data_IF_545382315451
#
_entry.id   IF_545382315451
#
_cell.length_a   1.000
_cell.length_b   1.000
_cell.length_c   1.000
_cell.angle_alpha   90.00
_cell.angle_beta   90.00
_cell.angle_gamma   90.00
#
_symmetry.space_group_name_H-M   'P 1'
#
loop_
_entity.id
_entity.type
_entity.pdbx_description
1 polymer ?
#
# COMPACT_ATOMS: atom_id res chain seq x y z
N UNK A 1 -8.67 -11.63 14.46
CA UNK A 1 -8.40 -12.94 14.02
C UNK A 1 -7.08 -12.65 14.27
N UNK A 2 -7.00 -14.26 15.04
CA UNK A 2 -5.53 -14.11 15.92
C UNK A 2 -5.05 -15.11 15.18
N UNK A 3 -3.55 -15.05 14.61
CA UNK A 3 -2.82 -16.03 14.57
C UNK A 3 -1.26 -16.10 14.87
N UNK A 4 -0.97 -17.53 14.77
CA UNK A 4 0.38 -17.26 15.85
C UNK A 4 1.39 -18.62 15.09
N UNK A 5 2.64 -18.02 15.28
CA UNK A 5 3.50 -18.97 14.87
C UNK A 5 5.09 -19.02 15.80
N UNK A 6 5.50 -20.35 15.84
CA UNK A 6 6.21 -20.81 17.12
C UNK A 6 7.39 -21.50 16.55
N UNK A 7 8.78 -20.65 16.35
CA UNK A 7 9.99 -21.06 16.02
C UNK A 7 10.87 -21.83 16.49
N UNK A 8 11.37 -22.80 17.18
CA UNK A 8 12.09 -23.38 17.99
C UNK A 8 13.68 -23.62 17.05
N UNK A 9 14.70 -22.70 17.83
CA UNK A 9 15.71 -23.35 17.52
C UNK A 9 17.16 -23.59 18.37
N UNK A 10 17.75 -24.47 17.95
CA UNK A 10 18.64 -25.26 19.14
C UNK A 10 20.13 -24.55 19.71
N UNK A 11 20.36 -23.23 19.42
CA UNK A 11 21.14 -22.40 19.57
C UNK A 11 20.19 -21.00 20.23
N UNK A 12 19.45 -20.44 19.44
CA UNK A 12 18.72 -19.29 19.66
C UNK A 12 17.65 -19.31 20.78
N UNK A 13 17.16 -20.51 20.71
CA UNK A 13 15.67 -20.61 22.02
C UNK A 13 14.49 -20.72 21.02
N UNK A 14 13.69 -20.34 21.85
CA UNK A 14 12.16 -20.36 21.09
C UNK A 14 11.82 -19.28 21.05
N UNK A 15 11.45 -18.82 20.24
CA UNK A 15 10.68 -17.43 19.22
C UNK A 15 9.10 -17.70 19.18
N UNK A 16 7.94 -17.00 19.79
CA UNK A 16 6.67 -17.19 20.00
C UNK A 16 6.02 -15.97 19.20
N UNK A 17 5.52 -15.49 18.41
CA UNK A 17 5.03 -14.65 17.30
C UNK A 17 3.29 -15.09 17.38
N UNK A 18 2.70 -13.84 17.97
CA UNK A 18 1.60 -13.86 18.08
C UNK A 18 0.77 -12.55 17.09
N UNK A 19 0.26 -12.59 16.01
CA UNK A 19 -0.63 -11.68 15.44
C UNK A 19 -1.75 -11.60 15.93
N UNK A 20 -1.90 -10.11 16.63
CA UNK A 20 -3.19 -9.87 17.49
C UNK A 20 -3.75 -8.53 16.88
N UNK A 21 -4.83 -8.50 16.16
CA UNK A 21 -5.17 -6.91 15.52
C UNK A 21 -3.96 -6.54 14.91
N UNK A 22 -3.46 -5.40 15.20
CA UNK A 22 -2.54 -4.58 14.33
C UNK A 22 -1.52 -4.32 14.92
N UNK A 23 -1.00 -5.66 15.51
CA UNK A 23 0.18 -6.01 16.17
C UNK A 23 0.96 -7.23 16.62
N UNK A 24 2.04 -7.40 16.26
CA UNK A 24 2.77 -9.07 16.67
C UNK A 24 3.08 -8.94 17.67
N UNK A 25 3.10 -9.70 18.38
CA UNK A 25 3.73 -9.68 19.82
C UNK A 25 4.40 -11.01 19.88
N UNK A 26 5.64 -10.83 20.42
CA UNK A 26 7.23 -11.36 20.18
C UNK A 26 7.20 -11.82 21.36
N UNK A 27 7.39 -13.40 22.27
CA UNK A 27 8.07 -13.79 22.99
C UNK A 27 9.30 -14.39 22.76
N UNK A 28 10.52 -14.28 23.04
CA UNK A 28 11.89 -14.79 23.08
C UNK A 28 12.21 -15.44 24.22
N UNK A 29 12.25 -16.44 24.31
CA UNK A 29 12.83 -17.54 25.27
C UNK A 29 14.18 -18.27 25.17
N UNK A 30 15.11 -18.00 25.66
CA UNK A 30 16.17 -18.16 25.88
C UNK A 30 17.04 -18.72 27.33
N UNK A 31 17.03 -20.19 27.56
CA UNK A 31 17.39 -20.60 28.91
C UNK A 31 16.39 -19.89 29.90
N UNK A 32 17.23 -18.83 30.87
CA UNK A 32 16.36 -18.31 32.07
C UNK A 32 16.16 -16.98 31.82
N UNK A 33 16.23 -16.67 30.23
CA UNK A 33 15.84 -15.17 30.16
C UNK A 33 14.70 -15.26 29.66
N UNK A 34 13.29 -14.75 29.43
CA UNK A 34 12.12 -14.21 28.36
C UNK A 34 12.00 -12.82 28.28
N UNK A 35 12.34 -12.41 27.41
CA UNK A 35 11.74 -11.26 26.07
C UNK A 35 10.45 -11.05 25.71
N UNK A 36 9.50 -9.96 25.79
CA UNK A 36 8.74 -9.86 25.39
C UNK A 36 8.95 -8.36 24.82
N UNK A 37 8.30 -8.51 23.31
CA UNK A 37 7.95 -7.28 22.96
C UNK A 37 6.70 -7.08 21.65
N UNK A 38 6.04 -6.12 21.76
CA UNK A 38 5.23 -6.14 20.89
C UNK A 38 5.56 -4.89 19.73
N UNK A 39 5.29 -5.29 18.53
CA UNK A 39 5.57 -4.29 17.48
C UNK A 39 4.55 -4.12 16.59
N UNK A 40 4.07 -2.55 16.52
CA UNK A 40 2.81 -2.39 16.31
C UNK A 40 2.95 -2.31 14.31
N UNK A 41 1.93 -2.89 13.55
CA UNK A 41 2.22 -3.06 11.72
C UNK A 41 2.23 -1.84 11.09
N UNK A 42 1.83 -0.76 11.52
CA UNK A 42 2.19 0.54 10.95
C UNK A 42 3.44 1.64 11.20
N UNK A 43 4.80 0.58 12.62
CA UNK A 43 6.17 0.85 12.25
C UNK A 43 6.84 0.01 11.25
N UNK A 44 6.25 -1.20 10.78
CA UNK A 44 6.63 -1.82 9.83
C UNK A 44 6.76 -1.28 8.36
N UNK A 45 8.18 -1.89 7.37
CA UNK A 45 7.53 -1.73 6.06
C UNK A 45 7.18 -3.26 5.50
N UNK A 46 5.75 -2.95 4.58
CA UNK A 46 5.38 -4.22 4.98
C UNK A 46 5.94 -5.53 3.60
N UNK A 47 6.93 -4.95 3.14
CA UNK A 47 8.11 -5.63 2.23
C UNK A 47 8.75 -6.28 3.14
N UNK A 48 9.51 -7.39 3.86
CA UNK A 48 10.19 -7.90 4.41
C UNK A 48 11.41 -7.93 3.58
N UNK A 49 12.88 -7.99 4.37
CA UNK A 49 14.10 -8.05 3.75
C UNK A 49 14.46 -9.52 4.20
N UNK A 50 14.82 -10.29 3.16
CA UNK A 50 15.84 -11.31 3.59
C UNK A 50 17.30 -11.40 3.75
N UNK A 51 17.93 -11.91 5.05
CA UNK A 51 19.06 -11.73 5.20
C UNK A 51 19.81 -12.66 5.93
N UNK A 52 20.40 -13.59 4.90
CA UNK A 52 21.10 -14.87 4.71
C UNK A 52 19.91 -15.88 5.29
N UNK A 53 19.83 -16.88 6.30
CA UNK A 53 18.84 -17.60 7.16
C UNK A 53 17.67 -16.75 7.78
N UNK A 54 17.37 -15.61 7.94
CA UNK A 54 15.94 -14.66 8.26
C UNK A 54 15.53 -14.16 7.07
N UNK A 55 14.52 -13.69 7.70
CA UNK A 55 13.61 -12.71 7.22
C UNK A 55 13.28 -11.97 7.93
N UNK A 56 13.35 -10.43 7.72
CA UNK A 56 13.22 -9.46 8.72
C UNK A 56 11.79 -8.06 8.42
N UNK A 57 10.86 -8.16 8.92
CA UNK A 57 10.30 -6.79 8.58
C UNK A 57 10.90 -5.74 9.40
N UNK A 58 11.11 -4.19 8.56
CA UNK A 58 12.14 -3.38 9.11
C UNK A 58 11.08 -1.88 9.19
N UNK A 59 11.20 -1.07 10.36
CA UNK A 59 11.29 0.16 10.62
C UNK A 59 10.84 0.76 9.15
N UNK A 60 10.24 1.29 9.30
CA UNK A 60 9.40 2.20 7.77
C UNK A 60 10.28 3.53 7.84
N UNK A 61 10.80 3.71 8.89
CA UNK A 61 11.57 5.02 9.55
C UNK A 61 12.79 4.88 9.06
N UNK A 62 13.73 3.88 9.87
CA UNK A 62 15.03 3.78 10.28
C UNK A 62 15.57 2.68 10.03
N UNK A 63 14.44 1.80 8.75
CA UNK A 63 15.37 0.66 8.20
C UNK A 63 15.76 -0.41 9.37
N UNK A 64 15.94 -0.21 10.29
CA UNK A 64 15.95 -1.51 11.28
C UNK A 64 15.33 -2.66 11.42
N UNK A 65 15.77 -3.69 12.15
CA UNK A 65 14.71 -4.94 11.98
C UNK A 65 13.95 -4.51 13.10
N UNK A 66 12.74 -5.21 13.21
CA UNK A 66 11.97 -4.93 14.65
C UNK A 66 11.63 -6.11 14.21
N UNK A 67 11.02 -7.28 13.21
CA UNK A 67 10.49 -8.56 13.57
C UNK A 67 11.55 -9.44 12.74
N UNK A 68 11.94 -10.55 12.82
CA UNK A 68 12.90 -11.27 12.58
C UNK A 68 12.40 -13.01 12.40
N UNK A 69 11.79 -13.84 11.52
CA UNK A 69 11.72 -15.03 11.61
C UNK A 69 13.10 -15.46 10.74
N UNK A 70 13.17 -17.06 11.50
CA UNK A 70 13.86 -18.13 10.61
C UNK A 70 12.68 -18.40 9.51
N UNK A 71 13.60 -18.65 7.95
CA UNK A 71 13.49 -18.72 7.10
C UNK A 71 12.79 -20.48 7.15
N UNK A 72 11.44 -20.31 6.36
CA UNK A 72 10.77 -22.23 6.61
C UNK A 72 10.61 -22.70 8.14
N UNK A 73 10.51 -22.03 9.25
CA UNK A 73 10.20 -22.34 10.34
C UNK A 73 8.90 -21.79 10.56
N UNK A 74 8.26 -23.03 11.10
CA UNK A 74 8.77 -24.51 11.89
C UNK A 74 8.65 -25.42 10.56
N UNK A 75 7.70 -24.86 9.02
CA UNK A 75 7.49 -25.57 8.18
C UNK A 75 7.28 -24.23 7.39
N UNK A 76 8.25 -24.67 5.97
CA UNK A 76 7.20 -23.68 5.06
C UNK A 76 6.45 -23.06 4.97
N UNK A 77 5.02 -23.77 5.04
CA UNK A 77 4.06 -23.55 4.65
C UNK A 77 3.02 -22.62 5.57
N UNK A 78 3.63 -23.12 6.97
CA UNK A 78 3.39 -22.21 8.05
C UNK A 78 3.33 -21.12 8.54
N UNK A 79 5.14 -20.94 7.97
CA UNK A 79 6.25 -19.75 8.00
C UNK A 79 5.20 -18.73 7.12
N UNK A 80 5.52 -19.31 5.27
CA UNK A 80 5.09 -18.30 4.02
C UNK A 80 3.55 -17.78 5.03
N UNK A 81 2.20 -18.63 5.34
CA UNK A 81 1.28 -18.39 5.78
C UNK A 81 1.14 -17.34 6.81
N UNK A 82 2.48 -17.83 7.65
CA UNK A 82 1.93 -16.55 8.88
C UNK A 82 3.05 -15.14 8.13
N UNK A 83 4.09 -15.37 7.16
CA UNK A 83 4.42 -14.10 6.74
C UNK A 83 3.53 -13.48 5.92
N UNK A 84 2.52 -14.07 5.13
CA UNK A 84 1.25 -13.94 4.18
C UNK A 84 0.67 -12.86 4.72
N UNK A 85 0.17 -13.26 6.23
CA UNK A 85 -0.81 -12.40 7.07
C UNK A 85 -0.32 -11.12 7.78
N UNK A 86 0.79 -11.42 8.29
CA UNK A 86 1.68 -10.30 8.59
C UNK A 86 1.68 -9.17 7.72
N UNK A 87 2.39 -10.03 6.51
CA UNK A 87 2.64 -8.20 5.41
C UNK A 87 0.86 -8.48 5.21
N UNK A 88 -0.08 -8.69 4.85
CA UNK A 88 -1.81 -8.54 4.48
C UNK A 88 -1.76 -7.53 5.95
N UNK A 89 -1.53 -7.88 7.29
CA UNK A 89 -2.09 -6.93 8.00
C UNK A 89 -1.25 -6.08 7.84
N UNK A 90 -0.14 -5.50 7.77
CA UNK A 90 1.07 -4.46 7.68
C UNK A 90 0.56 -3.72 6.11
N UNK A 91 -0.22 -4.31 5.60
CA UNK A 91 -0.89 -3.47 4.49
C UNK A 91 -2.24 -2.76 4.57
N UNK A 92 -2.89 -3.84 5.32
CA UNK A 92 -3.96 -3.44 5.76
C UNK A 92 -4.26 -1.94 7.17
N UNK A 93 -2.72 -1.92 7.68
CA UNK A 93 -2.56 -1.39 8.65
C UNK A 93 -2.47 0.11 8.16
N UNK A 94 -1.69 -0.24 6.99
CA UNK A 94 -1.13 0.83 6.39
C UNK A 94 -2.27 1.73 6.34
N UNK A 95 -3.52 1.40 6.07
CA UNK A 95 -4.98 2.35 5.91
C UNK A 95 -4.80 3.86 6.58
N UNK A 96 -3.84 3.69 7.69
CA UNK A 96 -3.97 4.38 9.19
C UNK A 96 -2.72 5.50 8.31
N UNK A 97 -1.70 5.20 7.28
CA UNK A 97 -0.41 6.01 7.07
C UNK A 97 -0.29 5.70 5.16
N UNK A 98 -0.48 6.83 4.02
CA UNK A 98 -0.68 6.61 2.68
C UNK A 98 0.51 6.62 2.39
N UNK A 99 0.66 5.29 1.69
CA UNK A 99 1.59 5.09 0.84
C UNK A 99 1.85 3.76 0.44
N UNK A 100 1.45 4.54 -1.47
CA UNK A 100 1.50 4.04 -2.47
C UNK A 100 1.77 1.88 -2.76
N UNK A 101 0.66 1.80 -2.57
CA UNK A 101 0.78 -0.15 -3.20
C UNK A 101 1.45 0.57 -4.70
N UNK A 102 2.51 -0.41 -4.62
CA UNK A 102 2.81 -1.44 -5.72
C UNK A 102 2.44 -2.48 -6.71
N UNK A 103 0.62 -1.69 -6.30
CA UNK A 103 -0.31 -2.61 -7.38
C UNK A 103 -0.62 -1.68 -8.45
N UNK A 104 -0.22 -1.32 -9.87
CA UNK A 104 -0.44 -0.03 -10.44
C UNK A 104 -1.90 0.56 -10.26
N UNK A 105 -1.73 1.70 -10.57
CA UNK A 105 -2.82 2.51 -10.48
C UNK A 105 -3.76 2.16 -11.63
N UNK A 106 -4.79 1.57 -10.72
CA UNK A 106 -6.02 0.74 -11.48
C UNK A 106 -6.74 1.67 -11.98
N UNK A 107 -7.18 2.54 -12.56
CA UNK A 107 -8.02 3.62 -13.29
C UNK A 107 -9.03 2.70 -13.50
N UNK A 108 -10.18 3.31 -12.62
CA UNK A 108 -11.36 2.99 -12.79
C UNK A 108 -12.36 3.73 -13.32
N UNK A 109 -12.53 2.56 -14.84
CA UNK A 109 -12.85 3.01 -15.70
C UNK A 109 -14.63 3.86 -15.72
N UNK A 110 -15.44 3.89 -14.36
CA UNK A 110 -16.70 3.96 -14.20
C UNK A 110 -16.73 5.62 -13.34
N UNK A 111 -15.21 5.75 -12.48
CA UNK A 111 -15.10 6.93 -12.34
C UNK A 111 -14.75 7.97 -13.08
N UNK A 112 -13.98 7.72 -14.31
CA UNK A 112 -13.59 8.41 -15.46
C UNK A 112 -14.71 8.90 -15.76
N UNK A 113 -15.68 7.45 -16.33
CA UNK A 113 -16.69 7.96 -16.77
C UNK A 113 -17.41 9.13 -16.87
N UNK A 114 -17.75 9.13 -15.38
CA UNK A 114 -18.60 9.80 -13.93
C UNK A 114 -17.89 11.07 -14.28
N UNK A 115 -16.30 11.33 -14.05
CA UNK A 115 -15.78 12.68 -14.39
C UNK A 115 -15.97 13.52 -15.65
N UNK A 116 -15.79 13.18 -16.74
CA UNK A 116 -16.09 13.02 -17.89
C UNK A 116 -17.79 14.14 -18.21
N UNK A 117 -18.51 12.92 -17.10
CA UNK A 117 -20.02 13.67 -17.48
C UNK A 117 -20.16 14.59 -16.61
N UNK A 118 -19.43 14.85 -15.70
CA UNK A 118 -19.87 15.78 -14.33
C UNK A 118 -19.07 17.20 -15.02
N UNK A 119 -17.87 17.27 -15.97
CA UNK A 119 -17.09 18.11 -16.34
C UNK A 119 -17.86 18.92 -17.52
N UNK A 120 -18.51 17.83 -18.53
CA UNK A 120 -19.50 17.95 -19.80
C UNK A 120 -20.61 18.67 -18.96
N UNK A 121 -21.30 18.45 -18.17
CA UNK A 121 -22.25 19.38 -17.64
C UNK A 121 -22.53 20.83 -17.09
N UNK A 122 -21.29 20.60 -16.03
CA UNK A 122 -21.20 21.93 -14.96
C UNK A 122 -19.60 22.45 -15.69
N UNK A 123 -18.64 22.00 -16.18
CA UNK A 123 -17.54 22.94 -16.98
C UNK A 123 -17.90 23.32 -18.10
N UNK A 124 -18.81 24.54 -18.89
CA UNK A 124 -18.93 25.05 -20.10
C UNK A 124 -18.10 25.80 -20.40
N UNK A 125 -16.41 25.20 -20.93
CA UNK A 125 -15.66 26.01 -21.34
C UNK A 125 -14.92 25.17 -22.32
N UNK A 126 -14.72 25.41 -23.43
CA UNK A 126 -13.69 24.77 -24.75
C UNK A 126 -12.02 24.74 -24.26
N UNK A 127 -11.72 25.26 -23.29
CA UNK A 127 -10.07 25.46 -23.18
C UNK A 127 -10.23 23.93 -22.05
N UNK A 128 -11.53 23.29 -21.71
CA UNK A 128 -11.24 21.57 -21.15
C UNK A 128 -11.35 20.79 -22.22
N UNK A 129 -11.35 21.01 -23.30
CA UNK A 129 -11.70 19.90 -24.46
C UNK A 129 -10.70 19.18 -24.51
N UNK A 130 -8.99 19.56 -24.16
CA UNK A 130 -7.97 18.57 -24.23
C UNK A 130 -7.93 17.53 -22.92
N UNK A 131 -8.20 18.27 -21.49
CA UNK A 131 -8.68 17.25 -20.58
C UNK A 131 -9.73 16.09 -21.09
N UNK A 132 -11.03 16.35 -21.06
CA UNK A 132 -12.03 15.66 -21.93
C UNK A 132 -11.23 14.44 -22.76
N UNK A 133 -10.84 15.17 -23.94
CA UNK A 133 -10.04 13.89 -24.97
C UNK A 133 -8.81 13.02 -23.89
N UNK A 134 -8.19 13.48 -23.33
CA UNK A 134 -7.13 12.72 -22.23
C UNK A 134 -7.79 11.38 -21.51
N UNK A 135 -8.85 11.85 -21.02
CA UNK A 135 -9.45 11.49 -19.71
C UNK A 135 -10.56 10.29 -20.88
N UNK A 136 -10.96 10.50 -21.56
CA UNK A 136 -11.41 9.15 -22.82
C UNK A 136 -10.73 8.10 -23.55
N UNK A 137 -9.45 8.78 -24.03
CA UNK A 137 -8.22 7.81 -24.20
C UNK A 137 -7.97 7.13 -22.46
N UNK A 138 -7.80 7.56 -21.99
CA UNK A 138 -7.31 6.81 -20.56
C UNK A 138 -7.89 5.80 -20.17
N UNK A 139 -9.91 6.22 -20.28
CA UNK A 139 -10.89 5.32 -20.36
C UNK A 139 -10.88 4.24 -20.99
N UNK A 140 -9.97 4.00 -22.34
CA UNK A 140 -10.03 2.99 -23.45
C UNK A 140 -8.48 2.30 -22.93
N UNK A 141 -7.99 2.68 -22.42
CA UNK A 141 -6.49 2.18 -22.40
C UNK A 141 -5.70 2.07 -20.50
N UNK A 142 -6.51 1.54 -19.77
CA UNK A 142 -6.57 2.57 -17.68
C UNK A 142 -5.19 1.97 -17.32
N UNK A 143 -4.64 0.88 -17.97
CA UNK A 143 -3.14 0.71 -17.80
C UNK A 143 -1.57 1.27 -18.51
N UNK A 144 -2.26 2.32 -19.17
CA UNK A 144 -1.64 3.38 -20.25
C UNK A 144 -1.10 4.38 -19.26
N UNK A 145 0.69 4.04 -19.07
CA UNK A 145 1.43 5.28 -18.35
C UNK A 145 1.98 5.98 -19.69
N UNK A 146 1.23 6.41 -20.38
CA UNK A 146 1.45 7.81 -21.63
C UNK A 146 0.27 8.54 -21.78
N UNK A 147 -1.11 7.59 -21.90
CA UNK A 147 -2.10 8.29 -21.60
C UNK A 147 -2.50 9.01 -20.15
N UNK A 148 -2.06 8.18 -19.18
CA UNK A 148 -2.07 9.19 -17.63
C UNK A 148 -1.29 10.56 -17.62
N UNK A 149 -0.04 10.23 -18.37
CA UNK A 149 0.97 10.89 -18.60
C UNK A 149 0.54 12.73 -19.35
N UNK A 150 -0.15 11.75 -20.64
CA UNK A 150 -1.04 13.43 -21.37
C UNK A 150 -2.37 13.87 -20.48
N UNK A 151 -2.82 12.97 -19.63
CA UNK A 151 -3.94 13.95 -19.10
C UNK A 151 -3.60 14.72 -17.71
N UNK A 152 -2.17 14.33 -17.25
CA UNK A 152 -1.33 15.10 -16.73
C UNK A 152 -0.98 16.90 -17.55
N UNK A 153 -0.66 16.38 -18.36
CA UNK A 153 -0.30 17.80 -19.02
C UNK A 153 -1.27 18.24 -20.08
N UNK A 154 -2.42 17.70 -19.79
CA UNK A 154 -3.65 18.49 -20.45
C UNK A 154 -4.30 19.54 -19.26
N UNK A 155 -4.34 18.54 -18.22
CA UNK A 155 -4.94 19.32 -16.91
C UNK A 155 -3.77 20.40 -16.27
N UNK A 156 -2.76 20.35 -16.07
CA UNK A 156 -1.70 21.30 -16.15
C UNK A 156 -1.62 22.96 -17.02
N UNK A 157 -2.25 22.32 -18.42
CA UNK A 157 -2.26 23.43 -19.08
C UNK A 157 -3.77 24.04 -18.72
N UNK A 158 -4.62 23.84 -17.74
CA UNK A 158 -5.83 24.47 -17.74
C UNK A 158 -5.72 25.51 -16.95
N UNK A 159 -4.48 26.21 -15.97
CA UNK A 159 -4.08 27.16 -15.41
C UNK A 159 -5.33 27.64 -14.40
N UNK A 160 -6.16 28.47 -14.20
CA UNK A 160 -7.03 29.21 -13.26
C UNK A 160 -8.51 27.84 -13.31
N UNK A 161 -8.57 27.19 -14.22
CA UNK A 161 -9.82 26.58 -14.74
C UNK A 161 -9.96 24.61 -13.84
N UNK A 162 -8.15 24.42 -13.27
CA UNK A 162 -8.13 23.63 -12.68
C UNK A 162 -8.95 23.44 -11.52
N UNK A 163 -9.27 24.83 -10.69
CA UNK A 163 -10.02 24.28 -9.55
C UNK A 163 -11.63 24.01 -9.73
N UNK A 164 -12.00 24.78 -10.83
CA UNK A 164 -13.32 24.21 -11.43
C UNK A 164 -13.37 22.35 -11.86
N UNK A 165 -11.99 21.97 -12.09
CA UNK A 165 -12.01 20.66 -12.29
C UNK A 165 -12.06 19.49 -11.51
N UNK A 166 -11.20 19.98 -10.44
CA UNK A 166 -11.08 19.30 -9.34
C UNK A 166 -12.53 19.04 -8.55
N UNK A 167 -13.05 20.52 -8.42
CA UNK A 167 -14.47 20.58 -8.01
C UNK A 167 -15.71 19.75 -8.05
N UNK A 168 -15.65 19.85 -9.60
CA UNK A 168 -16.69 18.71 -10.37
C UNK A 168 -16.61 17.33 -10.92
N UNK A 169 -14.70 17.07 -10.73
CA UNK A 169 -14.18 15.93 -10.92
C UNK A 169 -13.09 15.36 -10.46
N UNK A 170 -13.47 14.85 -8.93
CA UNK A 170 -12.28 15.19 -7.65
C UNK A 170 -11.87 13.80 -8.13
N UNK A 171 -11.72 12.71 -8.80
CA UNK A 171 -11.39 11.65 -9.20
C UNK A 171 -9.95 11.60 -10.63
N UNK A 172 -9.95 13.30 -11.15
CA UNK A 172 -9.25 13.49 -11.67
C UNK A 172 -8.09 14.06 -11.03
N UNK A 173 -8.26 14.84 -9.36
CA UNK A 173 -7.31 14.72 -8.34
C UNK A 173 -6.78 13.80 -7.52
N UNK A 174 -7.77 12.46 -7.61
CA UNK A 174 -6.93 11.25 -7.19
C UNK A 174 -6.20 10.56 -7.79
N UNK A 175 -6.45 10.89 -9.68
CA UNK A 175 -5.65 10.11 -10.21
C UNK A 175 -4.16 11.32 -10.33
N UNK A 176 -4.70 11.85 -9.93
CA UNK A 176 -3.06 13.04 -10.19
C UNK A 176 -2.00 13.01 -8.40
N UNK A 177 -3.01 13.06 -7.65
CA UNK A 177 -2.08 12.59 -5.95
C UNK A 177 -1.38 11.25 -6.12
N UNK A 178 -0.48 10.96 -6.33
CA UNK A 178 0.02 9.78 -6.19
C UNK A 178 -0.98 9.11 -4.79
N UNK A 179 -1.91 9.71 -3.74
CA UNK A 179 -2.72 9.32 -3.09
C UNK A 179 -3.94 9.23 -3.92
N UNK A 180 -4.86 8.58 -3.27
CA UNK A 180 -5.86 7.95 -3.72
C UNK A 180 -6.95 8.38 -2.69
N UNK A 181 -7.89 9.46 -2.59
CA UNK A 181 -8.61 9.85 -1.66
C UNK A 181 -9.72 8.43 -1.72
N UNK A 182 -10.00 8.30 -0.67
CA UNK A 182 -11.22 6.88 -0.03
C UNK A 182 -12.38 7.56 -1.11
#
# INVERSE_FOLDING_TARGET
>A
MTARLVQKHLIHGTREFELVDDCVNIRSRKGLKDEALTVVLSAVDPKPVAKGSTLAFVSAISREPLIEFFVNKPTPEEFDAFVSKVRERALDEDFGRPRVRETGRTVKVEQVQIAIDMLRTYVTDAEITPLLQSLEALKQDPNNLARLADMYAAFNGLGLIQGAVLNYAPYVGTLMSDDVPD
#
